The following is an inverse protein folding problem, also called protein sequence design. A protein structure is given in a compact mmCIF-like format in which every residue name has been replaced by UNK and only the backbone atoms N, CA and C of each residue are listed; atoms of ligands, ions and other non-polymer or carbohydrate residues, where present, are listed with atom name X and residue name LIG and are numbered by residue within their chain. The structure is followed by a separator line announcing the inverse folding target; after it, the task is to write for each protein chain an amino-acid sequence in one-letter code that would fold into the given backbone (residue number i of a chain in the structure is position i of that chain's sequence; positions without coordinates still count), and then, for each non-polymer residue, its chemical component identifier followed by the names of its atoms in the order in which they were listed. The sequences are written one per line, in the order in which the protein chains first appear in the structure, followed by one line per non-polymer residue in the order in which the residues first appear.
data_IF_229598691301
#
_entry.id   IF_229598691301
#
_cell.length_a   1.000
_cell.length_b   1.000
_cell.length_c   1.000
_cell.angle_alpha   90.00
_cell.angle_beta   90.00
_cell.angle_gamma   90.00
#
_symmetry.space_group_name_H-M   'P 1'
#
loop_
_entity.id
_entity.type
_entity.pdbx_description
1 polymer ?
#
# COMPACT_ATOMS: atom_id res chain seq x y z
N UNK A 1 24.54 -52.40 -14.55
CA UNK A 1 24.27 -51.37 -13.62
C UNK A 1 23.26 -50.22 -13.88
N UNK A 2 21.61 -50.88 -13.29
CA UNK A 2 20.81 -50.07 -13.44
C UNK A 2 20.63 -48.78 -12.42
N UNK A 3 20.76 -47.57 -12.52
CA UNK A 3 20.34 -46.36 -11.37
C UNK A 3 19.05 -46.22 -11.54
N UNK A 4 18.54 -46.79 -10.55
CA UNK A 4 16.98 -46.20 -10.17
C UNK A 4 16.48 -44.90 -9.65
N UNK A 5 16.44 -43.93 -9.87
CA UNK A 5 16.16 -42.52 -9.65
C UNK A 5 14.78 -42.31 -9.08
N UNK A 6 14.48 -42.51 -7.83
CA UNK A 6 13.38 -42.33 -6.73
C UNK A 6 13.50 -40.78 -6.29
N UNK A 7 13.10 -39.81 -7.08
CA UNK A 7 13.59 -38.20 -6.51
C UNK A 7 12.10 -37.72 -5.66
N UNK A 8 11.16 -38.88 -5.29
CA UNK A 8 9.85 -38.26 -4.54
C UNK A 8 9.79 -39.74 -3.49
N UNK A 9 10.59 -39.78 -2.58
CA UNK A 9 10.29 -40.23 -0.92
C UNK A 9 9.52 -38.97 0.35
N UNK A 10 8.86 -39.07 0.02
CA UNK A 10 7.32 -38.85 1.39
C UNK A 10 8.09 -37.61 2.27
N UNK A 11 6.94 -37.27 2.78
CA UNK A 11 6.71 -36.11 4.16
C UNK A 11 7.32 -34.85 4.24
N UNK A 12 6.46 -34.28 3.79
CA UNK A 12 5.78 -32.88 4.57
C UNK A 12 4.16 -32.70 3.66
N UNK A 13 3.30 -33.12 3.93
CA UNK A 13 2.63 -31.40 4.54
C UNK A 13 3.04 -30.07 5.01
N UNK A 14 3.22 -29.67 4.30
CA UNK A 14 3.85 -28.12 4.66
C UNK A 14 2.52 -27.80 4.33
N UNK A 15 1.42 -28.23 5.56
CA UNK A 15 0.46 -26.91 5.58
C UNK A 15 1.32 -25.59 5.66
N UNK A 16 1.76 -24.55 3.64
CA UNK A 16 1.91 -23.60 4.22
C UNK A 16 1.05 -23.00 5.46
N UNK A 17 1.43 -22.55 6.70
CA UNK A 17 1.33 -21.83 7.66
C UNK A 17 0.54 -20.64 6.71
N UNK A 18 -0.28 -20.28 6.67
CA UNK A 18 -0.39 -18.84 6.20
C UNK A 18 0.07 -18.09 6.75
N UNK A 19 0.94 -17.12 6.45
CA UNK A 19 2.08 -15.97 6.87
C UNK A 19 0.92 -14.89 8.01
N UNK A 20 1.23 -15.37 8.92
CA UNK A 20 0.72 -14.24 10.14
C UNK A 20 0.09 -13.03 9.27
N UNK A 21 -1.34 -13.36 9.49
CA UNK A 21 -2.33 -12.17 9.36
C UNK A 21 -1.84 -10.79 9.94
N UNK A 22 -0.79 -9.97 8.96
CA UNK A 22 -0.18 -9.51 9.59
C UNK A 22 -1.36 -8.58 9.46
N UNK A 23 -1.75 -7.63 10.70
CA UNK A 23 -2.67 -6.60 11.06
C UNK A 23 -2.47 -5.57 10.22
N UNK A 24 -3.05 -5.82 8.94
CA UNK A 24 -3.23 -4.43 7.87
C UNK A 24 -3.82 -3.27 8.62
N UNK A 25 -4.20 -3.39 9.96
CA UNK A 25 -3.85 -1.84 10.38
C UNK A 25 -2.23 -2.02 11.06
N UNK A 26 -1.86 -2.28 11.75
CA UNK A 26 -0.37 -2.00 11.94
C UNK A 26 0.35 -1.74 10.56
N UNK A 27 0.11 -1.98 9.69
CA UNK A 27 1.02 -2.23 8.17
C UNK A 27 0.56 -0.64 8.19
N UNK A 28 -0.66 -0.74 7.92
CA UNK A 28 -1.29 1.32 7.63
C UNK A 28 -0.58 2.07 8.74
N UNK A 29 -0.52 1.60 10.30
CA UNK A 29 0.07 2.40 10.97
C UNK A 29 1.39 3.18 11.14
N UNK A 30 2.56 2.08 9.74
CA UNK A 30 3.67 2.27 10.10
C UNK A 30 3.91 3.01 8.69
N UNK A 31 3.25 2.62 7.53
CA UNK A 31 3.34 3.57 6.76
C UNK A 31 2.47 4.71 6.80
N UNK A 32 1.38 5.07 7.79
CA UNK A 32 1.34 6.75 7.86
C UNK A 32 2.64 7.51 9.06
N UNK A 33 2.92 6.44 9.74
CA UNK A 33 4.04 7.28 10.80
C UNK A 33 4.99 7.51 9.47
N UNK A 34 5.42 7.14 9.04
CA UNK A 34 6.39 7.34 8.01
C UNK A 34 6.54 8.08 6.63
N UNK A 35 4.96 8.14 6.36
CA UNK A 35 4.77 9.70 5.13
C UNK A 35 4.47 11.08 6.31
N UNK A 36 4.19 10.97 7.73
CA UNK A 36 4.03 11.34 8.51
C UNK A 36 5.69 12.03 8.63
N UNK A 37 6.46 11.52 9.01
CA UNK A 37 7.58 11.90 9.05
C UNK A 37 7.94 12.31 8.19
N UNK A 38 7.93 11.91 6.60
CA UNK A 38 8.71 12.32 5.30
C UNK A 38 8.24 14.19 5.31
N UNK A 39 6.87 14.05 5.18
CA UNK A 39 6.33 15.35 4.57
C UNK A 39 6.35 16.40 6.04
N UNK A 40 5.94 16.07 7.36
CA UNK A 40 6.01 16.62 8.00
C UNK A 40 4.05 17.72 8.39
N UNK A 41 3.46 16.51 7.70
CA UNK A 41 1.65 17.14 6.99
C UNK A 41 0.90 16.02 7.47
N UNK A 42 -0.52 15.97 7.57
CA UNK A 42 -1.30 15.59 7.97
C UNK A 42 -2.04 15.25 7.00
N UNK A 43 -1.80 16.22 5.67
CA UNK A 43 -2.80 16.20 4.63
C UNK A 43 -1.79 16.40 3.42
N UNK A 44 -1.86 15.82 2.68
CA UNK A 44 -0.83 15.79 1.21
C UNK A 44 -1.35 16.37 -0.02
N UNK A 45 -1.06 17.14 -1.02
CA UNK A 45 -1.18 17.96 -2.18
C UNK A 45 -1.23 17.23 -3.40
N UNK A 46 -1.77 17.43 -4.32
CA UNK A 46 -1.59 16.68 -5.55
C UNK A 46 -0.04 16.56 -5.79
N UNK A 47 0.52 17.63 -5.97
CA UNK A 47 2.51 17.02 -5.94
C UNK A 47 3.14 16.52 -4.63
N UNK A 48 2.87 16.30 -3.48
CA UNK A 48 3.21 15.48 -2.74
C UNK A 48 2.64 13.83 -2.97
N UNK A 49 1.16 13.98 -3.58
CA UNK A 49 0.89 12.43 -3.91
C UNK A 49 1.35 12.06 -5.70
N UNK A 50 1.96 12.81 -6.53
CA UNK A 50 2.52 12.69 -6.92
C UNK A 50 4.18 11.96 -6.83
N UNK A 51 4.85 12.81 -5.73
CA UNK A 51 6.12 11.86 -5.40
C UNK A 51 5.68 10.79 -4.36
N UNK A 52 4.25 10.60 -3.54
CA UNK A 52 4.10 9.41 -3.09
C UNK A 52 3.84 8.11 -3.74
N UNK A 53 3.18 8.46 -4.90
CA UNK A 53 2.88 7.35 -5.91
C UNK A 53 3.76 6.98 -7.14
N UNK A 54 4.50 8.14 -7.27
CA UNK A 54 5.35 8.11 -8.32
C UNK A 54 4.51 8.04 -9.49
N UNK A 55 3.79 8.70 -9.60
CA UNK A 55 2.96 8.68 -10.99
C UNK A 55 2.37 10.03 -11.36
N UNK A 56 2.62 10.17 -13.05
CA UNK A 56 2.09 11.64 -13.55
C UNK A 56 1.01 12.06 -13.20
N UNK A 57 1.01 13.38 -13.41
CA UNK A 57 0.16 14.31 -13.15
C UNK A 57 -1.32 13.50 -13.46
N UNK A 58 -1.48 13.09 -14.52
CA UNK A 58 -2.99 13.06 -14.96
C UNK A 58 -3.40 11.92 -14.19
N UNK A 59 -2.64 10.99 -13.64
CA UNK A 59 -2.86 9.67 -12.75
C UNK A 59 -3.18 10.09 -11.43
N UNK A 60 -2.35 10.94 -10.89
CA UNK A 60 -2.96 11.90 -9.60
C UNK A 60 -4.04 12.43 -9.86
N UNK A 61 -4.64 13.11 -10.30
CA UNK A 61 -5.74 13.89 -10.70
C UNK A 61 -6.95 12.47 -10.75
N UNK A 62 -6.89 11.33 -12.10
CA UNK A 62 -7.81 10.39 -12.03
C UNK A 62 -7.87 9.98 -10.52
N UNK A 63 -7.11 9.62 -10.08
CA UNK A 63 -7.01 8.82 -8.52
C UNK A 63 -7.42 9.65 -7.70
N UNK A 64 -7.50 10.63 -7.79
CA UNK A 64 -8.32 12.08 -6.65
C UNK A 64 -9.93 12.10 -6.89
N UNK A 65 -10.27 11.86 -8.34
CA UNK A 65 -11.19 12.08 -8.64
C UNK A 65 -12.14 10.38 -7.78
N UNK A 66 -11.55 9.68 -7.83
CA UNK A 66 -12.09 8.26 -7.43
C UNK A 66 -11.89 7.97 -5.48
N UNK A 67 -10.65 9.11 -5.26
CA UNK A 67 -10.86 9.37 -3.62
C UNK A 67 -11.96 9.22 -3.32
N UNK A 68 -12.76 8.87 -1.69
CA UNK A 68 -13.75 9.36 -1.51
C UNK A 68 -13.29 10.12 -0.44
N UNK A 69 -11.92 10.09 -0.10
CA UNK A 69 -11.67 10.99 1.14
C UNK A 69 -10.72 12.81 0.88
N UNK A 70 -11.04 12.95 -0.34
CA UNK A 70 -10.62 14.01 -1.06
C UNK A 70 -11.26 15.24 -0.36
N UNK A 71 -10.42 16.40 0.13
CA UNK A 71 -11.14 17.40 1.04
C UNK A 71 -10.40 18.59 0.12
N UNK A 72 -11.39 19.54 -0.57
CA UNK A 72 -10.97 21.19 -0.73
C UNK A 72 -10.80 21.99 -0.05
N UNK A 73 -9.24 22.52 0.27
CA UNK A 73 -9.16 23.44 1.10
C UNK A 73 -9.06 24.67 -0.06
N UNK A 74 -10.24 25.79 -0.36
CA UNK A 74 -9.69 27.01 -1.14
C UNK A 74 -9.64 26.21 -2.69
N UNK A 75 -8.57 26.65 -3.13
CA UNK A 75 -8.39 25.61 -4.80
C UNK A 75 -8.09 24.45 -4.84
N UNK A 76 -7.30 24.33 -3.96
CA UNK A 76 -6.48 22.35 -3.24
C UNK A 76 -7.29 21.76 -3.01
N UNK A 77 -6.92 20.60 -3.83
CA UNK A 77 -6.71 19.07 -3.24
C UNK A 77 -6.46 18.65 -2.55
N UNK A 78 -7.03 18.10 -1.33
CA UNK A 78 -5.95 17.82 -0.18
C UNK A 78 -6.71 16.17 -0.01
N UNK A 79 -5.21 15.38 0.54
CA UNK A 79 -5.95 14.12 0.99
C UNK A 79 -5.18 13.77 2.04
N UNK A 80 -6.15 13.19 3.21
CA UNK A 80 -5.26 12.83 4.64
C UNK A 80 -4.20 11.67 4.34
N UNK A 81 -3.19 11.56 4.91
CA UNK A 81 -2.02 10.67 5.05
C UNK A 81 -2.58 9.45 5.17
N UNK A 82 -3.77 9.52 6.75
CA UNK A 82 -4.59 7.65 6.34
C UNK A 82 -4.93 7.35 5.33
N UNK A 83 -5.87 7.83 4.69
CA UNK A 83 -6.51 7.46 3.46
C UNK A 83 -5.33 6.59 2.54
N UNK A 84 -4.23 7.87 2.33
CA UNK A 84 -3.36 7.16 1.29
C UNK A 84 -2.38 6.36 1.71
N UNK A 85 -2.12 6.14 3.16
CA UNK A 85 -1.45 4.65 3.56
C UNK A 85 -2.85 3.68 3.37
N UNK A 86 -3.85 3.50 3.37
CA UNK A 86 -4.79 2.86 3.60
C UNK A 86 -4.69 2.37 2.07
N UNK A 87 -5.01 3.19 1.37
CA UNK A 87 -4.70 3.24 -0.32
C UNK A 87 -3.24 2.18 -0.70
N UNK A 88 -2.17 2.51 -0.58
CA UNK A 88 -1.14 1.82 -0.55
C UNK A 88 -0.62 0.18 0.03
N UNK A 89 -1.37 0.12 0.89
CA UNK A 89 -1.66 -1.19 1.60
C UNK A 89 -2.78 -2.42 1.04
N UNK A 90 -3.79 -1.67 0.90
CA UNK A 90 -4.36 -2.37 0.41
C UNK A 90 -5.36 -2.34 -0.88
N UNK A 91 -4.75 -1.31 -1.49
CA UNK A 91 -5.38 -1.58 -3.23
C UNK A 91 -6.50 -0.96 -3.57
N UNK A 92 -7.27 -0.79 -2.18
CA UNK A 92 -8.50 -0.60 -2.45
C UNK A 92 -8.76 1.17 -1.83
N UNK A 93 -9.77 1.91 -2.85
CA UNK A 93 -9.73 3.91 -2.77
C UNK A 93 -11.36 4.16 -1.94
#
# INVERSE_FOLDING_TARGET
MVYTGTLFTKNRSKEIKQSPCTDVAKLVEIQTKQLRDTYKVDCLDAKQLQAVLNVGESNVYDWLKKCRFVRTIGRRKVVPIIAVANYLVTGDL
#
